data_IF_687755820140
#
_entry.id   IF_687755820140
#
_cell.length_a   1.000
_cell.length_b   1.000
_cell.length_c   1.000
_cell.angle_alpha   90.00
_cell.angle_beta   90.00
_cell.angle_gamma   90.00
#
_symmetry.space_group_name_H-M   'P 1'
#
loop_
_entity.id
_entity.type
_entity.pdbx_description
1 polymer ?
#
# COMPACT_ATOMS: atom_id res chain seq x y z
N UNK A 1 5.71 -24.95 -16.72
CA UNK A 1 4.91 -23.24 -17.13
C UNK A 1 5.41 -23.37 -15.67
N UNK A 2 5.71 -21.59 -16.07
CA UNK A 2 4.38 -21.05 -16.23
C UNK A 2 4.56 -19.77 -16.60
N UNK A 3 3.10 -19.31 -17.13
CA UNK A 3 2.78 -18.16 -17.79
C UNK A 3 2.55 -17.12 -16.21
N UNK A 4 2.28 -15.75 -16.10
CA UNK A 4 1.63 -14.57 -15.39
C UNK A 4 3.02 -14.50 -14.72
N UNK A 5 4.23 -14.06 -14.94
CA UNK A 5 5.00 -13.78 -13.76
C UNK A 5 6.81 -13.59 -15.23
N UNK A 6 7.28 -12.51 -14.68
CA UNK A 6 8.73 -11.91 -15.87
C UNK A 6 10.02 -12.90 -15.80
N UNK A 7 10.01 -13.54 -14.14
CA UNK A 7 11.27 -13.88 -13.77
C UNK A 7 12.18 -13.20 -13.65
N UNK A 8 12.11 -11.73 -13.57
CA UNK A 8 13.32 -10.58 -13.09
C UNK A 8 12.90 -10.06 -11.88
N UNK A 9 14.03 -9.91 -11.29
CA UNK A 9 14.00 -9.05 -9.77
C UNK A 9 15.06 -7.65 -9.93
N UNK A 10 14.74 -6.87 -9.87
CA UNK A 10 15.65 -5.44 -9.61
C UNK A 10 16.35 -5.48 -8.15
N UNK A 11 17.22 -5.54 -8.43
CA UNK A 11 17.92 -5.45 -6.98
C UNK A 11 19.15 -3.78 -7.50
N UNK A 12 18.90 -3.29 -6.60
CA UNK A 12 19.04 -1.99 -6.18
C UNK A 12 20.03 -1.62 -4.59
N UNK A 13 21.31 -1.48 -5.03
CA UNK A 13 22.12 -1.60 -4.14
C UNK A 13 22.42 -0.50 -3.31
N UNK A 14 21.73 0.76 -2.46
CA UNK A 14 21.97 2.36 -2.71
C UNK A 14 23.18 2.30 -2.14
N UNK A 15 24.33 2.16 -1.58
CA UNK A 15 25.43 2.27 -1.40
C UNK A 15 26.41 2.99 -2.42
N UNK A 16 26.39 2.01 -3.44
CA UNK A 16 27.04 1.97 -4.24
C UNK A 16 26.06 2.49 -5.68
N UNK A 17 24.98 2.49 -5.43
CA UNK A 17 24.17 2.99 -6.41
C UNK A 17 23.87 2.22 -8.07
N UNK A 18 24.55 0.80 -7.73
CA UNK A 18 24.19 -0.24 -8.04
C UNK A 18 22.45 -0.51 -8.95
N UNK A 19 22.07 -0.76 -9.80
CA UNK A 19 21.15 -0.97 -10.23
C UNK A 19 20.72 -2.15 -11.44
N UNK A 20 21.09 -3.86 -10.71
CA UNK A 20 20.86 -4.83 -11.52
C UNK A 20 19.98 -5.64 -11.90
N UNK A 21 19.50 -6.33 -13.14
CA UNK A 21 18.40 -7.23 -13.32
C UNK A 21 18.73 -8.74 -12.85
N UNK A 22 18.08 -9.44 -11.66
CA UNK A 22 18.51 -11.02 -11.27
C UNK A 22 17.32 -11.65 -12.57
N UNK A 23 17.53 -12.75 -13.15
CA UNK A 23 16.68 -13.63 -14.07
C UNK A 23 16.60 -14.79 -12.61
N UNK A 24 15.10 -14.76 -11.98
CA UNK A 24 14.57 -15.96 -11.20
C UNK A 24 14.04 -17.06 -12.10
N UNK A 25 14.81 -18.09 -11.54
CA UNK A 25 14.76 -19.34 -12.31
C UNK A 25 12.80 -20.14 -12.08
N UNK A 26 11.72 -20.45 -12.86
CA UNK A 26 10.46 -21.19 -12.19
C UNK A 26 10.03 -21.87 -10.89
N UNK A 27 11.25 -22.58 -10.90
CA UNK A 27 11.06 -23.31 -9.41
C UNK A 27 10.91 -22.38 -8.42
N UNK A 28 11.85 -20.97 -8.04
CA UNK A 28 11.04 -20.74 -7.15
C UNK A 28 9.76 -19.64 -6.85
N UNK A 29 8.67 -19.54 -8.53
CA UNK A 29 7.71 -19.11 -8.47
C UNK A 29 6.60 -20.45 -7.92
N UNK A 30 7.06 -21.47 -8.59
CA UNK A 30 6.47 -22.73 -8.20
C UNK A 30 6.29 -23.06 -6.99
N UNK A 31 7.47 -22.70 -5.75
CA UNK A 31 7.14 -22.85 -4.54
C UNK A 31 6.84 -22.07 -4.04
N UNK A 32 7.47 -20.54 -3.94
CA UNK A 32 6.95 -19.16 -3.27
C UNK A 32 5.20 -18.34 -3.94
N UNK A 33 5.05 -18.87 -5.16
CA UNK A 33 4.18 -17.97 -6.09
C UNK A 33 3.97 -16.86 -5.53
N UNK A 34 5.06 -15.54 -5.45
CA UNK A 34 5.22 -14.73 -5.12
C UNK A 34 4.87 -13.47 -3.94
N UNK A 35 4.59 -12.37 -4.35
CA UNK A 35 3.77 -11.87 -2.72
C UNK A 35 5.12 -11.62 -1.72
N UNK A 36 4.15 -11.94 -0.70
CA UNK A 36 4.65 -12.31 0.96
C UNK A 36 5.32 -13.53 0.61
N UNK A 37 5.56 -14.84 0.10
CA UNK A 37 6.07 -15.66 -0.45
C UNK A 37 7.59 -15.30 -0.58
N UNK A 38 7.59 -14.67 -1.84
CA UNK A 38 8.95 -14.40 -2.13
C UNK A 38 9.61 -13.11 -1.19
N UNK A 39 9.18 -12.45 -0.80
CA UNK A 39 9.73 -11.47 0.60
C UNK A 39 10.52 -12.39 1.50
N UNK A 40 9.39 -13.44 1.80
CA UNK A 40 10.42 -14.32 3.14
C UNK A 40 11.08 -15.21 2.54
N UNK A 41 10.98 -15.67 1.51
CA UNK A 41 11.97 -16.33 1.07
C UNK A 41 13.67 -15.37 0.75
N UNK A 42 13.26 -14.53 0.08
CA UNK A 42 14.40 -13.36 0.54
C UNK A 42 14.89 -13.01 1.68
N UNK A 43 14.67 -12.68 2.95
CA UNK A 43 15.08 -12.41 3.66
C UNK A 43 15.25 -13.37 4.51
N UNK A 44 14.81 -14.71 4.55
CA UNK A 44 15.13 -16.26 5.48
C UNK A 44 16.25 -16.71 4.43
N UNK A 45 16.76 -15.85 3.75
CA UNK A 45 17.86 -16.89 2.83
C UNK A 45 19.32 -15.59 2.55
N UNK A 46 18.91 -14.25 3.05
CA UNK A 46 19.74 -13.24 2.71
C UNK A 46 19.69 -12.29 3.43
N UNK A 47 19.40 -12.24 4.92
CA UNK A 47 19.43 -11.68 5.88
C UNK A 47 20.07 -12.35 7.13
N UNK A 48 21.24 -12.42 7.34
CA UNK A 48 21.75 -12.85 9.05
C UNK A 48 21.04 -12.50 10.24
N UNK A 49 21.15 -13.07 11.31
CA UNK A 49 20.50 -13.53 12.52
C UNK A 49 21.24 -12.34 13.09
N UNK A 50 20.38 -11.12 14.00
CA UNK A 50 20.72 -10.24 14.56
C UNK A 50 20.98 -9.10 13.83
N UNK A 51 20.76 -8.86 12.47
CA UNK A 51 20.53 -7.58 11.40
C UNK A 51 20.29 -6.50 12.40
N UNK A 52 20.52 -5.36 12.32
CA UNK A 52 19.64 -4.26 12.74
C UNK A 52 18.76 -3.84 11.99
N UNK A 53 17.52 -3.79 12.45
CA UNK A 53 16.33 -3.42 11.10
C UNK A 53 16.50 -1.87 10.85
N UNK A 54 17.10 -0.96 11.05
CA UNK A 54 17.74 0.11 10.49
C UNK A 54 19.19 0.29 9.98
N UNK A 55 19.21 -0.91 9.86
CA UNK A 55 21.17 -1.05 8.90
C UNK A 55 21.12 -1.13 7.78
N UNK A 56 22.02 -0.57 7.51
CA UNK A 56 22.49 -0.80 5.61
C UNK A 56 22.02 -2.58 5.24
N UNK A 57 22.13 -2.94 6.23
CA UNK A 57 22.24 -4.75 5.44
C UNK A 57 20.96 -5.20 5.52
N UNK A 58 19.85 -4.63 6.38
CA UNK A 58 18.45 -5.18 6.35
C UNK A 58 17.98 -4.52 4.86
N UNK A 59 17.52 -5.26 4.30
CA UNK A 59 16.73 -5.58 2.78
C UNK A 59 15.51 -5.47 3.16
N UNK A 60 14.77 -4.21 2.31
CA UNK A 60 13.37 -3.96 1.81
C UNK A 60 12.99 -4.40 0.45
N UNK A 61 11.79 -5.57 0.58
CA UNK A 61 11.34 -5.98 -0.43
C UNK A 61 10.00 -5.60 -1.21
N UNK A 62 9.94 -5.50 -2.49
CA UNK A 62 8.43 -5.04 -2.87
C UNK A 62 8.43 -6.26 -3.84
N UNK A 63 7.10 -6.83 -3.60
CA UNK A 63 6.96 -8.09 -4.52
C UNK A 63 5.59 -8.44 -5.20
N UNK A 64 5.15 -8.32 -6.25
CA UNK A 64 3.99 -8.98 -6.48
C UNK A 64 3.76 -10.28 -6.96
N UNK A 65 2.42 -11.07 -6.61
CA UNK A 65 2.30 -12.30 -6.68
C UNK A 65 1.93 -12.60 -8.49
N UNK A 66 2.43 -14.04 -8.60
CA UNK A 66 1.89 -14.79 -10.15
C UNK A 66 0.74 -14.37 -10.35
N UNK A 67 -0.59 -14.02 -9.76
CA UNK A 67 -1.42 -13.44 -9.92
C UNK A 67 -1.71 -12.13 -10.51
N UNK A 68 -0.79 -11.31 -10.30
CA UNK A 68 -0.67 -9.99 -10.47
C UNK A 68 -0.83 -9.15 -11.76
N UNK A 69 -2.28 -8.57 -11.92
CA UNK A 69 -2.13 -7.86 -13.52
C UNK A 69 -3.39 -8.49 -13.96
N UNK A 70 -3.62 -9.43 -13.24
CA UNK A 70 -4.55 -10.50 -14.02
C UNK A 70 -5.91 -9.57 -14.33
N UNK A 71 -7.24 -9.48 -15.27
CA UNK A 71 -7.96 -8.65 -15.06
C UNK A 71 -9.58 -9.11 -14.22
N UNK A 72 -8.86 -9.55 -12.96
CA UNK A 72 -10.17 -10.05 -12.16
C UNK A 72 -10.03 -9.33 -11.23
N UNK A 73 -10.90 -9.05 -9.97
CA UNK A 73 -10.87 -8.54 -9.03
C UNK A 73 -9.63 -9.22 -7.70
N UNK A 74 -9.37 -8.18 -6.95
CA UNK A 74 -8.48 -8.59 -5.94
C UNK A 74 -7.00 -9.01 -6.30
N UNK A 75 -6.50 -9.06 -7.27
CA UNK A 75 -5.33 -9.38 -7.76
C UNK A 75 -4.21 -8.33 -8.13
N UNK A 76 -4.61 -7.59 -7.26
CA UNK A 76 -3.43 -6.24 -7.68
C UNK A 76 -2.92 -5.79 -6.63
N UNK A 77 -2.60 -6.58 -5.79
CA UNK A 77 -2.07 -6.08 -4.43
C UNK A 77 -0.31 -5.96 -4.54
N UNK A 78 0.42 -5.32 -3.73
CA UNK A 78 1.92 -5.27 -3.57
C UNK A 78 2.24 -5.93 -1.98
N UNK A 79 2.64 -7.04 -1.91
CA UNK A 79 3.62 -6.92 -0.24
C UNK A 79 4.82 -6.37 -0.38
N UNK A 80 4.79 -5.52 0.89
CA UNK A 80 6.74 -4.88 1.21
C UNK A 80 6.61 -5.49 2.53
N UNK A 81 7.92 -6.22 2.58
CA UNK A 81 8.70 -6.30 3.59
C UNK A 81 10.51 -6.15 3.94
N UNK A 82 10.29 -6.08 5.26
CA UNK A 82 11.45 -6.33 6.00
C UNK A 82 11.67 -6.73 6.82
N UNK A 83 13.25 -6.98 7.90
CA UNK A 83 13.16 -7.26 9.43
C UNK A 83 11.96 -5.51 9.80
N UNK A 84 11.03 -5.67 10.73
CA UNK A 84 10.86 -4.80 11.35
C UNK A 84 11.61 -4.38 11.89
N UNK A 85 11.39 -2.77 12.22
CA UNK A 85 12.09 -2.09 13.27
C UNK A 85 10.91 -2.13 14.40
N UNK A 86 9.84 -1.76 14.52
CA UNK A 86 8.89 -2.40 15.56
C UNK A 86 9.36 -3.51 16.33
N UNK A 87 9.08 -4.47 15.72
CA UNK A 87 8.89 -5.75 16.38
C UNK A 87 10.27 -6.57 16.66
N UNK A 88 11.42 -6.52 15.33
CA UNK A 88 12.73 -6.92 15.30
C UNK A 88 12.45 -8.18 14.71
N UNK A 89 10.98 -8.66 14.24
CA UNK A 89 10.58 -9.75 13.76
C UNK A 89 10.42 -9.77 11.91
N UNK A 90 10.31 -10.54 11.15
CA UNK A 90 9.45 -10.40 9.85
C UNK A 90 8.47 -9.61 10.17
N UNK A 91 8.85 -8.15 9.24
CA UNK A 91 7.75 -7.38 9.11
C UNK A 91 7.69 -7.35 7.51
N UNK A 92 5.56 -7.87 7.27
CA UNK A 92 5.24 -7.84 5.66
C UNK A 92 3.62 -6.59 5.92
N UNK A 93 3.36 -5.91 4.95
CA UNK A 93 1.95 -5.12 4.82
C UNK A 93 1.90 -5.29 2.97
N UNK A 94 0.93 -4.91 3.00
CA UNK A 94 0.01 -5.25 1.71
C UNK A 94 -0.83 -3.51 1.67
N UNK A 95 -0.44 -3.31 0.23
CA UNK A 95 -1.10 -2.50 -0.56
C UNK A 95 -1.86 -3.16 -1.70
N UNK A 96 -3.30 -2.11 -1.72
CA UNK A 96 -3.95 -2.12 -3.03
C UNK A 96 -3.62 -1.12 -4.18
N UNK A 97 -4.28 -0.55 -4.78
CA UNK A 97 -4.35 0.13 -6.03
C UNK A 97 -3.97 -0.28 -7.23
N UNK A 98 -2.71 0.67 -7.99
CA UNK A 98 -2.38 0.16 -9.42
C UNK A 98 -0.74 -0.07 -9.23
N UNK A 99 0.25 0.71 -8.24
CA UNK A 99 1.03 0.44 -8.06
C UNK A 99 1.79 -0.90 -8.34
N UNK A 100 1.58 -2.09 -8.02
CA UNK A 100 1.49 -3.83 -8.29
C UNK A 100 1.61 -4.05 -9.43
N UNK A 101 0.62 -3.69 -10.48
CA UNK A 101 -0.24 -3.70 -11.11
C UNK A 101 1.32 -2.76 -12.58
N UNK A 102 1.48 -2.25 -12.38
CA UNK A 102 2.22 -0.73 -13.18
C UNK A 102 3.73 -1.74 -13.22
N UNK A 103 4.42 -2.15 -11.82
CA UNK A 103 5.22 -3.18 -11.49
C UNK A 103 5.70 -3.98 -12.35
N UNK A 104 4.37 -4.94 -12.38
CA UNK A 104 4.87 -5.87 -12.85
C UNK A 104 4.43 -5.62 -14.43
N UNK A 105 4.01 -5.06 -14.96
CA UNK A 105 3.93 -4.55 -16.41
C UNK A 105 5.12 -3.50 -17.03
N UNK A 106 6.23 -2.67 -15.72
CA UNK A 106 7.06 -2.48 -16.33
C UNK A 106 7.71 -3.70 -16.46
N UNK A 107 7.80 -5.22 -16.24
CA UNK A 107 8.69 -6.08 -16.71
C UNK A 107 9.49 -6.94 -15.22
N UNK A 108 8.87 -6.19 -14.20
CA UNK A 108 9.70 -6.87 -12.60
C UNK A 108 8.41 -7.57 -11.59
N UNK A 109 9.29 -8.35 -11.21
CA UNK A 109 8.23 -9.38 -10.16
C UNK A 109 8.19 -8.64 -8.96
N UNK A 110 9.88 -8.28 -8.69
CA UNK A 110 10.54 -7.81 -7.11
C UNK A 110 11.19 -6.80 -7.80
N UNK A 111 11.14 -5.97 -6.73
CA UNK A 111 12.51 -5.18 -6.63
C UNK A 111 13.24 -4.68 -4.84
N UNK A 112 14.18 -4.91 -4.78
CA UNK A 112 14.85 -5.32 -3.52
C UNK A 112 16.03 -4.04 -3.20
N UNK A 113 15.61 -3.72 -2.46
CA UNK A 113 16.51 -2.29 -1.78
C UNK A 113 17.85 -2.96 -0.70
N UNK A 114 18.86 -3.01 -0.98
CA UNK A 114 20.05 -3.10 0.07
C UNK A 114 20.80 -1.87 0.15
N UNK A 115 22.08 -1.80 1.10
CA UNK A 115 22.23 -0.50 1.41
C UNK A 115 21.87 0.67 1.93
N UNK A 116 22.10 2.01 1.81
CA UNK A 116 21.55 3.17 2.09
C UNK A 116 22.61 4.27 1.24
N UNK A 117 21.56 5.10 0.69
CA UNK A 117 22.32 5.90 -0.43
C UNK A 117 22.84 7.27 0.66
N UNK A 118 23.90 8.00 0.41
CA UNK A 118 24.84 8.83 0.85
C UNK A 118 23.55 10.35 1.15
N UNK A 119 22.77 10.24 -0.31
CA UNK A 119 22.21 11.19 -0.14
C UNK A 119 20.29 10.71 -0.54
N UNK A 120 19.08 11.93 0.11
CA UNK A 120 17.99 11.44 -0.73
C UNK A 120 18.11 11.15 -1.65
N UNK A 121 17.12 10.02 -2.60
CA UNK A 121 16.85 9.24 -4.20
C UNK A 121 15.89 8.80 -3.71
N UNK A 122 15.36 8.62 -5.48
CA UNK A 122 13.85 8.05 -5.11
C UNK A 122 14.42 6.60 -6.80
N UNK A 123 13.87 5.96 -7.03
CA UNK A 123 13.97 4.65 -8.15
C UNK A 123 12.82 5.18 -9.38
N UNK A 124 12.89 5.59 -10.35
CA UNK A 124 12.59 5.45 -11.24
C UNK A 124 12.18 4.10 -12.50
N UNK A 125 11.15 3.39 -12.25
CA UNK A 125 10.96 2.52 -13.20
C UNK A 125 9.97 2.53 -14.48
N UNK A 126 10.27 2.58 -15.74
CA UNK A 126 9.34 2.62 -16.56
C UNK A 126 10.22 1.78 -17.92
N UNK A 127 9.20 0.84 -18.31
CA UNK A 127 10.13 0.22 -19.27
C UNK A 127 10.74 -0.81 -19.93
N UNK A 128 10.73 -1.72 -18.37
CA UNK A 128 11.79 -2.39 -18.44
C UNK A 128 13.73 -1.81 -18.01
N UNK A 129 13.29 -0.44 -18.09
CA UNK A 129 14.75 0.21 -17.09
C UNK A 129 14.53 0.80 -15.82
N UNK A 130 14.97 0.88 -14.83
CA UNK A 130 15.41 1.46 -13.59
C UNK A 130 16.37 2.36 -13.66
N UNK A 131 16.22 3.08 -13.11
CA UNK A 131 17.82 4.37 -12.63
C UNK A 131 17.49 5.30 -11.55
N UNK A 132 18.43 5.31 -10.50
CA UNK A 132 18.23 6.11 -8.88
C UNK A 132 18.11 7.80 -9.38
N UNK A 133 17.52 8.47 -8.85
CA UNK A 133 17.51 9.60 -9.09
C UNK A 133 17.48 10.75 -7.34
N UNK A 134 18.79 11.73 -8.01
CA UNK A 134 18.07 12.37 -6.29
C UNK A 134 16.66 13.10 -6.01
N UNK A 135 16.48 13.01 -4.54
CA UNK A 135 15.86 13.02 -4.08
C UNK A 135 15.41 14.50 -2.74
N UNK A 136 16.86 15.24 -2.95
CA UNK A 136 16.98 15.70 -2.11
C UNK A 136 16.02 17.10 -2.00
N UNK A 137 15.68 17.25 -3.35
CA UNK A 137 14.15 18.85 -3.27
C UNK A 137 13.07 18.08 -2.74
N UNK A 138 12.71 16.58 -2.22
CA UNK A 138 11.88 15.93 -2.02
C UNK A 138 11.85 15.67 -0.71
N UNK A 139 12.48 15.47 0.21
CA UNK A 139 12.74 15.31 1.44
C UNK A 139 11.83 16.16 2.41
N UNK A 140 11.27 15.77 3.48
CA UNK A 140 10.63 16.95 4.00
C UNK A 140 8.97 17.04 3.34
N UNK A 141 8.71 17.02 2.19
CA UNK A 141 7.54 16.91 1.65
C UNK A 141 6.33 16.11 2.07
N UNK A 142 5.20 15.91 1.96
CA UNK A 142 4.04 15.45 2.32
C UNK A 142 4.23 14.19 0.88
N UNK A 143 3.31 12.72 1.52
CA UNK A 143 3.42 12.49 0.74
C UNK A 143 2.59 12.65 -0.76
N UNK A 144 1.69 13.72 -0.72
CA UNK A 144 1.08 14.15 -1.78
C UNK A 144 1.53 14.79 -2.43
N UNK A 145 2.79 15.86 -2.01
CA UNK A 145 3.49 16.92 -2.82
C UNK A 145 4.77 15.93 -3.24
N UNK A 146 5.03 15.05 -2.55
CA UNK A 146 6.50 14.12 -3.30
C UNK A 146 5.78 13.21 -4.48
N UNK A 147 4.28 12.72 -4.49
CA UNK A 147 4.13 12.04 -5.64
C UNK A 147 3.54 13.13 -6.76
N UNK A 148 3.12 14.32 -6.50
CA UNK A 148 3.08 15.19 -7.55
C UNK A 148 4.07 15.82 -8.35
N UNK A 149 5.43 16.44 -7.18
CA UNK A 149 6.33 16.58 -7.94
C UNK A 149 6.74 15.50 -8.57
N UNK A 150 7.08 14.47 -8.00
CA UNK A 150 7.65 13.22 -9.12
C UNK A 150 6.95 13.40 -10.61
N UNK A 151 6.03 12.83 -11.14
CA UNK A 151 4.87 12.70 -11.84
C UNK A 151 5.52 14.18 -12.48
N UNK A 152 5.90 15.61 -12.35
CA UNK A 152 5.79 16.43 -13.05
C UNK A 152 7.00 16.76 -13.66
N UNK A 153 8.24 16.20 -12.72
CA UNK A 153 9.51 15.66 -12.79
C UNK A 153 9.57 14.75 -14.49
N UNK A 154 8.74 14.12 -14.01
CA UNK A 154 9.16 12.89 -15.20
C UNK A 154 8.41 13.25 -16.79
N UNK A 155 7.17 14.13 -16.61
CA UNK A 155 6.45 14.55 -17.73
C UNK A 155 5.42 13.14 -17.69
N UNK A 156 4.96 12.44 -16.49
CA UNK A 156 4.35 11.11 -16.53
C UNK A 156 3.28 11.29 -15.26
N UNK A 157 1.83 11.71 -16.06
CA UNK A 157 0.68 11.97 -14.93
C UNK A 157 0.38 10.71 -14.52
N UNK A 158 0.42 9.67 -15.05
CA UNK A 158 -0.07 8.35 -14.73
C UNK A 158 0.98 7.46 -13.74
N UNK A 159 2.13 7.95 -14.22
CA UNK A 159 2.95 7.43 -12.74
C UNK A 159 2.78 7.19 -11.54
N UNK A 160 3.12 5.80 -11.17
CA UNK A 160 2.52 5.23 -9.81
C UNK A 160 3.59 5.66 -8.61
N UNK A 161 3.37 6.03 -7.70
CA UNK A 161 4.40 5.86 -6.55
C UNK A 161 4.13 5.71 -4.98
N UNK A 162 5.23 4.90 -4.89
CA UNK A 162 5.00 4.89 -3.38
C UNK A 162 6.48 5.28 -2.84
N UNK A 163 5.52 6.20 -1.69
CA UNK A 163 6.74 6.83 -0.91
C UNK A 163 6.71 7.29 0.55
N UNK A 164 7.44 7.36 1.31
CA UNK A 164 6.93 7.74 2.71
C UNK A 164 7.21 9.54 2.90
N UNK A 165 6.54 9.78 3.69
CA UNK A 165 6.32 10.81 4.55
C UNK A 165 7.32 11.28 5.54
N UNK A 166 7.23 12.35 6.45
CA UNK A 166 8.28 12.71 7.45
C UNK A 166 8.26 11.55 8.47
N UNK A 167 7.13 11.01 8.78
CA UNK A 167 7.67 9.46 10.18
C UNK A 167 8.40 8.66 9.48
N UNK A 168 8.48 8.64 8.24
CA UNK A 168 9.20 7.53 7.66
C UNK A 168 11.05 7.95 7.45
N UNK A 169 11.42 9.63 6.94
CA UNK A 169 12.44 10.03 7.40
C UNK A 169 13.05 10.00 8.48
N UNK A 170 12.28 10.53 9.76
CA UNK A 170 12.50 10.56 11.08
C UNK A 170 12.78 9.17 11.49
N UNK A 171 12.17 7.94 11.03
CA UNK A 171 12.56 6.95 11.37
C UNK A 171 11.43 6.44 12.89
N UNK A 172 10.40 6.92 12.47
CA UNK A 172 8.90 6.68 13.31
C UNK A 172 8.89 4.86 13.29
N UNK A 173 8.96 4.48 14.01
CA UNK A 173 8.87 2.30 13.84
C UNK A 173 7.28 1.98 13.86
N UNK A 174 6.64 3.18 13.04
CA UNK A 174 5.38 2.98 12.96
C UNK A 174 4.81 3.28 11.45
N UNK A 175 5.98 3.59 10.92
CA UNK A 175 6.10 4.68 9.66
C UNK A 175 5.42 3.72 8.66
N UNK A 176 5.04 4.26 7.86
CA UNK A 176 4.47 3.75 6.46
C UNK A 176 5.17 4.12 5.24
N UNK A 177 4.69 3.21 4.14
CA UNK A 177 5.43 3.35 2.20
C UNK A 177 3.55 3.42 2.13
N UNK A 178 3.30 5.12 1.68
CA UNK A 178 2.26 5.02 0.88
C UNK A 178 2.45 5.14 -0.54
N UNK A 179 0.95 4.88 -1.36
CA UNK A 179 0.73 4.56 -2.40
C UNK A 179 -0.25 5.49 -2.96
N UNK A 180 -0.05 5.78 -4.05
CA UNK A 180 -0.75 7.10 -4.63
C UNK A 180 -1.97 7.85 -3.23
N UNK A 181 -1.04 8.59 -2.28
CA UNK A 181 -1.48 9.33 -1.19
C UNK A 181 -2.44 8.37 -0.38
N UNK A 182 -2.89 7.11 -0.39
CA UNK A 182 -4.34 6.63 -0.09
C UNK A 182 -4.07 5.14 0.58
N UNK A 183 -2.98 4.40 -0.19
CA UNK A 183 -3.11 3.12 0.03
C UNK A 183 -2.03 3.00 0.62
N UNK A 184 -1.54 1.82 1.59
CA UNK A 184 -0.54 1.89 2.49
C UNK A 184 0.14 0.60 2.41
N UNK A 185 1.17 0.56 2.86
CA UNK A 185 2.07 -0.92 3.38
C UNK A 185 1.64 -0.44 4.72
N UNK A 186 0.98 -0.53 5.30
CA UNK A 186 0.73 0.17 6.81
C UNK A 186 1.25 0.08 8.27
N UNK A 187 1.68 -1.17 8.48
CA UNK A 187 2.32 -1.90 9.43
C UNK A 187 3.95 -2.67 9.42
N UNK A 188 4.32 -2.56 10.83
CA UNK A 188 5.19 -2.98 10.99
C UNK A 188 6.59 -2.42 10.50
N UNK A 189 6.43 -1.08 10.12
CA UNK A 189 7.73 0.13 10.18
C UNK A 189 8.37 0.04 9.09
N UNK A 190 7.85 -0.35 7.78
CA UNK A 190 8.25 -0.25 6.44
C UNK A 190 8.23 1.17 5.94
N UNK A 191 7.83 1.85 6.30
CA UNK A 191 8.17 3.19 5.83
C UNK A 191 9.94 3.41 6.36
N UNK A 192 10.04 3.30 7.97
CA UNK A 192 11.06 3.56 8.67
C UNK A 192 12.32 2.82 7.67
N UNK A 193 12.47 1.55 7.65
CA UNK A 193 13.05 0.47 7.20
C UNK A 193 13.38 1.70 5.61
N UNK A 194 12.79 1.91 5.19
CA UNK A 194 12.69 3.16 3.70
C UNK A 194 13.73 4.24 4.07
N UNK A 195 13.03 4.65 5.38
CA UNK A 195 13.78 6.56 5.35
C UNK A 195 15.21 5.97 5.72
N UNK A 196 15.25 4.83 6.69
CA UNK A 196 16.84 4.26 7.16
C UNK A 196 17.75 4.26 5.67
N UNK A 197 17.32 4.43 4.41
CA UNK A 197 18.13 4.21 3.49
C UNK A 197 18.45 5.17 2.33
N UNK A 198 17.48 6.38 2.99
CA UNK A 198 17.25 7.34 1.97
C UNK A 198 16.48 7.55 0.91
N UNK A 199 15.76 6.50 0.33
CA UNK A 199 14.68 5.99 -0.33
C UNK A 199 13.70 6.76 0.06
N UNK A 200 13.76 8.05 -0.58
CA UNK A 200 12.14 8.64 -0.79
C UNK A 200 11.14 8.26 -1.17
N UNK A 201 10.97 7.78 -2.30
CA UNK A 201 10.22 7.12 -3.10
C UNK A 201 10.67 6.06 -4.37
N UNK A 202 9.51 5.17 -4.72
CA UNK A 202 9.71 4.44 -5.75
C UNK A 202 8.42 4.55 -6.78
N UNK A 203 9.06 5.43 -8.04
CA UNK A 203 7.82 5.79 -9.20
C UNK A 203 8.03 4.97 -10.19
N UNK A 204 6.76 3.69 -11.08
CA UNK A 204 6.81 3.21 -11.92
C UNK A 204 5.55 3.63 -12.59
N UNK A 205 6.23 3.69 -14.04
CA UNK A 205 4.87 3.49 -15.20
C UNK A 205 5.16 2.13 -15.88
N UNK A 206 4.14 0.89 -15.60
CA UNK A 206 3.88 0.33 -16.51
C UNK A 206 3.30 -0.02 -17.84
N UNK A 207 3.30 0.16 -19.14
CA UNK A 207 2.11 -0.17 -19.77
C UNK A 207 2.07 -1.21 -20.67
N UNK A 208 3.23 -1.77 -20.53
CA UNK A 208 3.36 -3.24 -21.41
C UNK A 208 2.95 -4.20 -20.82
N UNK A 209 2.56 -5.30 -21.32
CA UNK A 209 2.16 -6.70 -20.46
C UNK A 209 3.77 -7.78 -20.95
N UNK A 210 4.16 -7.71 -20.76
CA UNK A 210 5.92 -8.67 -21.25
C UNK A 210 5.23 -9.97 -20.98
N UNK A 211 4.55 -10.67 -19.95
CA UNK A 211 4.22 -11.71 -20.39
C UNK A 211 2.63 -11.97 -20.54
N UNK A 212 2.73 -13.18 -20.96
CA UNK A 212 1.34 -13.92 -20.78
C UNK A 212 0.78 -14.04 -19.72
N UNK A 213 -0.87 -14.69 -20.35
CA UNK A 213 -1.43 -15.58 -18.77
C UNK A 213 -1.61 -16.54 -19.71
N UNK A 214 -1.61 -18.24 -18.83
CA UNK A 214 -1.59 -19.35 -19.43
C UNK A 214 -3.14 -19.23 -20.31
N UNK A 215 -4.29 -19.25 -19.45
CA UNK A 215 -5.59 -19.06 -20.49
C UNK A 215 -6.91 -17.55 -20.46
N UNK A 216 -6.15 -16.97 -21.02
CA UNK A 216 -7.39 -15.23 -21.33
C UNK A 216 -7.97 -15.29 -21.29
N UNK A 217 -9.04 -16.77 -22.13
CA UNK A 217 -10.41 -16.79 -22.41
C UNK A 217 -10.89 -16.93 -20.66
N UNK A 218 -10.47 -17.85 -19.86
CA UNK A 218 -11.08 -18.54 -18.57
C UNK A 218 -10.69 -17.13 -17.58
N UNK A 219 -9.68 -16.31 -17.89
CA UNK A 219 -10.13 -15.08 -17.10
C UNK A 219 -10.89 -13.86 -17.42
N UNK A 220 -10.99 -13.91 -18.87
CA UNK A 220 -11.78 -13.19 -19.07
C UNK A 220 -13.46 -13.35 -18.56
N UNK A 221 -13.46 -15.11 -18.78
CA UNK A 221 -14.89 -15.75 -18.22
C UNK A 221 -14.98 -15.63 -16.31
N UNK A 222 -14.03 -15.80 -15.67
CA UNK A 222 -14.12 -15.35 -14.16
C UNK A 222 -14.26 -13.58 -13.86
N UNK A 223 -13.81 -12.89 -14.93
CA UNK A 223 -13.63 -11.43 -14.70
C UNK A 223 -15.61 -10.94 -15.14
N UNK A 224 -16.17 -12.02 -16.20
CA UNK A 224 -17.54 -11.77 -16.23
C UNK A 224 -18.56 -12.19 -15.29
N UNK A 225 -18.04 -13.42 -14.58
CA UNK A 225 -19.00 -13.82 -13.54
C UNK A 225 -18.90 -13.46 -12.67
N UNK A 226 -17.66 -12.33 -12.27
CA UNK A 226 -17.78 -11.65 -10.67
C UNK A 226 -18.22 -10.42 -11.05
N UNK A 227 -18.56 -9.84 -12.20
CA UNK A 227 -18.65 -8.51 -12.42
C UNK A 227 -20.60 -8.50 -12.64
N UNK A 228 -20.92 -9.46 -12.72
CA UNK A 228 -22.41 -10.39 -12.90
C UNK A 228 -23.10 -10.39 -11.52
N UNK A 229 -22.15 -11.23 -11.03
CA UNK A 229 -22.72 -12.29 -9.62
C UNK A 229 -22.56 -11.56 -8.60
N UNK A 230 -21.47 -10.49 -8.18
CA UNK A 230 -21.02 -10.31 -6.91
C UNK A 230 -22.11 -9.19 -6.41
N UNK A 231 -22.96 -8.47 -6.78
CA UNK A 231 -24.19 -7.78 -6.45
C UNK A 231 -25.03 -9.32 -5.53
N UNK A 232 -25.11 -10.56 -5.78
CA UNK A 232 -25.70 -11.55 -5.49
C UNK A 232 -25.32 -11.58 -4.22
N UNK A 233 -24.10 -11.18 -3.44
CA UNK A 233 -23.78 -11.31 -2.15
C UNK A 233 -23.95 -10.20 -0.79
N UNK A 234 -25.09 -10.15 -0.38
CA UNK A 234 -25.26 -9.26 0.74
C UNK A 234 -24.25 -8.18 1.36
N UNK A 235 -22.87 -9.11 1.71
CA UNK A 235 -21.54 -8.41 2.14
C UNK A 235 -20.83 -8.12 1.12
N UNK A 236 -20.91 -8.18 -0.23
CA UNK A 236 -19.80 -7.45 -1.47
C UNK A 236 -21.16 -5.87 -1.34
N UNK A 237 -22.37 -5.73 -1.31
CA UNK A 237 -23.13 -4.89 -1.54
C UNK A 237 -22.45 -3.77 -0.38
N UNK A 238 -22.57 -4.75 0.98
CA UNK A 238 -22.52 -3.79 2.30
C UNK A 238 -21.23 -2.86 1.65
N UNK A 239 -19.96 -4.03 1.80
CA UNK A 239 -18.57 -3.29 1.03
C UNK A 239 -18.47 -2.62 0.16
N UNK A 240 -19.46 -2.87 -1.00
CA UNK A 240 -19.50 -1.63 -2.24
C UNK A 240 -19.80 -0.27 -1.60
N UNK A 241 -20.87 -0.19 -0.81
CA UNK A 241 -21.82 0.69 -0.61
C UNK A 241 -21.52 1.52 0.29
N UNK A 242 -20.80 0.87 2.12
CA UNK A 242 -20.63 1.68 3.39
C UNK A 242 -18.62 1.26 3.10
N UNK A 243 -17.88 0.61 2.22
CA UNK A 243 -16.79 0.46 2.61
C UNK A 243 -16.21 0.05 3.76
N UNK A 244 -14.89 -0.36 4.35
CA UNK A 244 -14.75 -1.05 5.49
C UNK A 244 -15.52 -0.56 6.56
N UNK A 245 -15.85 1.07 6.64
CA UNK A 245 -16.67 1.24 7.67
C UNK A 245 -17.76 0.81 8.02
N UNK A 246 -18.14 -0.26 7.09
CA UNK A 246 -19.76 -0.94 7.35
C UNK A 246 -19.55 -2.08 9.02
N UNK A 247 -18.41 -1.94 9.16
CA UNK A 247 -18.32 -2.69 10.71
C UNK A 247 -18.52 -1.96 11.88
N UNK A 248 -18.69 -1.05 12.04
CA UNK A 248 -18.46 0.46 13.12
C UNK A 248 -19.54 -0.42 13.92
N UNK A 249 -21.04 0.24 13.13
CA UNK A 249 -22.45 -0.05 14.37
C UNK A 249 -22.42 -1.83 14.23
N UNK A 250 -22.11 -2.77 13.50
CA UNK A 250 -21.99 -4.01 13.88
C UNK A 250 -21.83 -4.64 15.43
N UNK A 251 -20.33 -4.25 15.02
CA UNK A 251 -19.38 -4.23 16.14
C UNK A 251 -19.99 -3.58 17.27
N UNK A 252 -20.17 -2.44 17.19
CA UNK A 252 -20.80 -2.00 18.85
C UNK A 252 -21.40 -2.74 19.45
N UNK A 253 -22.66 -3.06 18.59
CA UNK A 253 -24.45 -3.90 18.71
C UNK A 253 -23.57 -5.35 19.37
N UNK A 254 -22.58 -6.02 18.68
CA UNK A 254 -21.86 -7.52 19.31
C UNK A 254 -21.58 -7.33 20.27
N UNK A 255 -20.99 -5.90 20.91
CA UNK A 255 -20.24 -5.50 22.55
C UNK A 255 -18.56 -6.27 21.42
N UNK A 256 -18.20 -5.61 20.83
CA UNK A 256 -16.90 -6.07 20.13
C UNK A 256 -16.04 -4.93 19.64
N UNK A 257 -16.75 -3.53 19.60
CA UNK A 257 -16.07 -2.42 19.04
C UNK A 257 -15.23 -2.19 19.59
N UNK A 258 -14.13 -2.06 19.55
CA UNK A 258 -12.45 -1.88 20.62
C UNK A 258 -12.76 -0.05 21.22
N UNK A 259 -13.28 -0.06 22.81
CA UNK A 259 -13.31 1.18 22.90
C UNK A 259 -13.03 1.80 24.35
N UNK A 260 -12.15 2.84 24.25
CA UNK A 260 -11.22 3.34 25.40
C UNK A 260 -10.67 2.84 25.69
N UNK A 261 -9.42 2.89 24.75
CA UNK A 261 -8.49 1.69 24.77
C UNK A 261 -8.58 0.31 25.69
N UNK A 262 -9.80 -0.56 24.70
CA UNK A 262 -10.17 -1.63 25.14
C UNK A 262 -10.41 -1.98 26.50
N UNK A 263 -11.16 -1.04 26.78
CA UNK A 263 -11.70 -0.42 28.42
C UNK A 263 -13.34 -1.43 27.85
N UNK A 264 -14.06 -1.01 26.75
CA UNK A 264 -15.52 -1.52 26.72
C UNK A 264 -15.61 -2.07 24.95
N UNK A 265 -16.35 -3.14 24.63
CA UNK A 265 -16.53 -3.21 23.35
C UNK A 265 -17.85 -2.53 22.48
N UNK A 266 -18.74 -1.16 22.98
CA UNK A 266 -19.52 -0.52 22.40
C UNK A 266 -19.15 1.17 22.81
N UNK A 267 -19.65 1.56 21.70
CA UNK A 267 -19.45 3.29 21.98
C UNK A 267 -20.37 3.90 21.40
N UNK A 268 -21.15 4.62 22.63
CA UNK A 268 -22.31 5.37 22.25
C UNK A 268 -22.75 6.06 21.07
N UNK A 269 -21.39 6.71 21.00
CA UNK A 269 -21.39 7.44 19.66
C UNK A 269 -20.74 6.73 18.37
N UNK A 270 -20.67 5.56 18.02
CA UNK A 270 -20.51 4.33 17.53
C UNK A 270 -21.26 4.85 15.73
N UNK A 271 -22.52 5.29 15.62
CA UNK A 271 -23.76 5.89 14.62
C UNK A 271 -22.94 6.85 14.53
N UNK A 272 -22.24 8.05 15.14
CA UNK A 272 -21.99 9.31 14.39
C UNK A 272 -20.73 9.13 14.04
N UNK A 273 -20.49 7.83 13.78
CA UNK A 273 -18.73 7.71 12.88
C UNK A 273 -18.61 6.46 12.10
N UNK A 274 -19.86 5.82 11.67
CA UNK A 274 -20.08 4.94 10.99
C UNK A 274 -20.14 4.99 9.70
N UNK A 275 -19.80 3.61 8.70
CA UNK A 275 -20.03 3.63 7.14
C UNK A 275 -21.45 4.92 6.34
N UNK A 276 -22.78 3.96 7.29
CA UNK A 276 -23.61 5.01 6.60
C UNK A 276 -23.87 6.78 6.98
N UNK A 277 -22.89 7.30 8.51
CA UNK A 277 -22.79 8.43 8.56
C UNK A 277 -21.77 9.18 7.43
N UNK A 278 -20.76 8.49 7.21
CA UNK A 278 -19.61 8.90 6.06
C UNK A 278 -20.11 8.98 4.92
N UNK A 279 -21.40 8.10 4.50
CA UNK A 279 -21.93 8.09 3.37
C UNK A 279 -23.16 9.30 3.35
N UNK A 280 -23.92 9.70 4.08
CA UNK A 280 -24.94 10.81 4.09
C UNK A 280 -23.92 12.37 4.04
N UNK A 281 -22.44 12.31 4.69
CA UNK A 281 -22.18 13.52 5.05
C UNK A 281 -20.85 14.01 4.53
N UNK A 282 -19.98 13.31 4.70
CA UNK A 282 -18.59 13.86 3.93
C UNK A 282 -18.29 13.01 3.10
N UNK A 283 -19.00 11.78 2.27
CA UNK A 283 -18.41 10.99 1.34
C UNK A 283 -18.42 11.80 -0.43
N UNK A 284 -17.32 12.06 -0.94
CA UNK A 284 -17.39 12.46 -2.36
C UNK A 284 -17.66 11.29 -3.23
N UNK A 285 -16.70 10.76 -3.35
CA UNK A 285 -16.87 9.26 -3.95
C UNK A 285 -16.62 7.85 -3.52
N UNK A 286 -16.43 6.75 -4.75
CA UNK A 286 -15.86 5.65 -4.11
C UNK A 286 -14.99 5.07 -5.48
N UNK A 287 -13.84 4.88 -5.05
CA UNK A 287 -12.93 4.93 -5.76
C UNK A 287 -12.26 2.63 -6.02
N UNK A 288 -12.23 2.06 -6.82
CA UNK A 288 -11.54 0.77 -6.70
C UNK A 288 -10.06 0.61 -7.55
N UNK A 289 -9.37 -0.10 -6.35
CA UNK A 289 -8.41 -0.60 -7.63
C UNK A 289 -8.34 -1.27 -8.51
N UNK A 290 -6.82 -1.89 -9.08
CA UNK A 290 -7.45 -2.21 -10.47
C UNK A 290 -7.85 -3.03 -10.56
N UNK A 291 -9.09 -3.34 -11.69
CA UNK A 291 -9.89 -4.40 -12.39
C UNK A 291 -11.17 -4.36 -11.15
N UNK A 292 -10.87 -3.75 -10.14
CA UNK A 292 -12.27 -4.44 -9.00
C UNK A 292 -13.42 -3.48 -9.16
N UNK A 293 -14.54 -3.99 -8.91
CA UNK A 293 -15.94 -3.65 -9.64
C UNK A 293 -16.59 -3.04 -8.24
N UNK A 294 -15.99 -3.55 -7.25
CA UNK A 294 -16.34 -3.52 -5.46
C UNK A 294 -16.45 -2.35 -5.32
N UNK A 295 -15.32 -1.28 -5.49
CA UNK A 295 -14.75 -0.02 -5.32
C UNK A 295 -15.20 0.64 -4.23
N UNK A 296 -14.38 -0.29 -2.88
CA UNK A 296 -14.64 0.08 -1.57
C UNK A 296 -14.15 1.61 -0.88
N UNK A 297 -13.05 1.95 -1.80
CA UNK A 297 -12.15 2.87 -1.21
C UNK A 297 -13.07 4.13 -0.60
N UNK A 298 -13.02 4.81 -0.02
CA UNK A 298 -14.18 6.05 0.22
C UNK A 298 -13.10 7.23 -0.46
N UNK A 299 -12.91 8.27 -0.98
CA UNK A 299 -12.68 9.70 -1.23
C UNK A 299 -13.73 10.49 -0.32
N UNK A 300 -13.28 11.41 0.12
CA UNK A 300 -13.86 12.07 1.12
C UNK A 300 -13.24 13.51 1.55
N UNK A 301 -14.51 14.63 1.69
CA UNK A 301 -14.40 15.90 2.27
C UNK A 301 -15.14 16.53 2.83
N UNK A 302 -14.56 16.31 4.54
CA UNK A 302 -14.45 16.83 5.86
C UNK A 302 -15.02 18.07 5.71
N UNK A 303 -15.94 18.53 6.90
CA UNK A 303 -16.16 20.24 7.25
C UNK A 303 -15.14 20.49 7.76
N UNK A 304 -15.10 22.13 8.51
CA UNK A 304 -14.56 22.78 9.08
C UNK A 304 -15.29 22.59 10.74
N UNK A 305 -14.20 22.30 11.36
CA UNK A 305 -13.14 23.07 11.48
C UNK A 305 -11.67 22.26 10.83
N UNK A 306 -12.20 20.83 10.54
CA UNK A 306 -11.06 19.59 10.24
C UNK A 306 -11.63 19.24 8.51
N UNK A 307 -11.04 20.46 7.72
CA UNK A 307 -11.75 20.29 6.45
C UNK A 307 -10.23 19.24 5.69
N UNK A 308 -10.09 18.26 4.79
CA UNK A 308 -9.60 17.52 4.24
C UNK A 308 -9.51 17.53 2.50
N UNK A 309 -8.38 17.32 2.28
CA UNK A 309 -8.00 17.18 0.95
C UNK A 309 -8.36 15.54 0.11
N UNK A 310 -9.81 15.34 -0.58
CA UNK A 310 -10.28 14.09 -1.20
C UNK A 310 -7.98 13.13 -1.76
N UNK A 311 -7.29 14.08 -2.33
CA UNK A 311 -6.62 13.45 -2.29
C UNK A 311 -5.81 12.17 -1.52
N UNK A 312 -6.25 12.28 0.01
CA UNK A 312 -5.96 11.15 0.74
C UNK A 312 -6.71 10.40 1.16
N UNK A 313 -7.56 10.44 0.59
CA UNK A 313 -9.04 9.30 0.63
C UNK A 313 -9.27 9.69 1.86
N UNK A 314 -10.53 8.38 2.24
CA UNK A 314 -11.08 8.37 3.44
C UNK A 314 -10.43 7.30 4.50
N UNK A 315 -10.81 7.46 5.87
CA UNK A 315 -10.76 6.90 6.84
C UNK A 315 -11.19 5.08 6.55
N UNK A 316 -10.38 4.23 6.79
CA UNK A 316 -10.98 2.45 6.86
C UNK A 316 -11.71 2.45 8.25
N UNK A 317 -11.96 1.02 8.26
CA UNK A 317 -12.66 1.13 9.70
C UNK A 317 -11.43 0.97 10.73
N UNK A 318 -10.55 0.38 10.64
CA UNK A 318 -9.23 0.33 11.46
C UNK A 318 -8.81 1.61 12.00
N UNK A 319 -9.07 2.66 11.14
CA UNK A 319 -8.72 4.00 11.09
C UNK A 319 -9.65 4.76 12.20
N UNK A 320 -11.16 4.47 11.33
CA UNK A 320 -12.19 5.10 12.42
C UNK A 320 -12.32 4.49 13.90
N UNK A 321 -11.85 2.99 13.80
CA UNK A 321 -11.93 3.01 15.06
C UNK A 321 -10.60 3.04 16.58
N UNK A 322 -9.60 3.42 15.99
CA UNK A 322 -8.24 3.68 16.84
C UNK A 322 -8.51 5.42 16.77
N UNK A 323 -8.86 6.24 15.99
CA UNK A 323 -9.13 7.37 16.07
C UNK A 323 -10.47 7.98 16.57
N UNK A 324 -11.62 6.86 16.66
CA UNK A 324 -12.67 7.02 17.13
C UNK A 324 -12.74 6.87 18.70
N UNK A 325 -13.35 5.39 18.47
CA UNK A 325 -14.13 4.74 19.48
C UNK A 325 -13.02 4.60 20.50
N UNK A 326 -11.89 4.13 20.09
CA UNK A 326 -10.77 3.35 20.87
C UNK A 326 -10.46 5.11 21.90
N UNK A 327 -10.42 6.20 21.38
CA UNK A 327 -10.11 7.44 21.52
C UNK A 327 -11.36 7.94 22.53
N UNK A 328 -12.72 7.31 22.30
CA UNK A 328 -14.05 8.10 22.80
C UNK A 328 -13.86 9.77 22.10
N UNK A 329 -13.84 9.50 20.60
CA UNK A 329 -14.21 10.73 19.58
C UNK A 329 -15.70 10.04 18.72
N UNK A 330 -16.58 10.61 19.02
CA UNK A 330 -17.71 10.57 18.29
C UNK A 330 -17.34 11.58 17.07
N UNK A 331 -16.59 12.33 16.41
CA UNK A 331 -16.69 13.37 15.60
C UNK A 331 -16.36 13.13 14.21
N UNK A 332 -16.86 12.47 13.19
CA UNK A 332 -16.33 12.06 11.96
C UNK A 332 -15.38 12.78 11.47
N UNK A 333 -15.28 14.29 11.22
CA UNK A 333 -14.49 15.09 10.83
C UNK A 333 -13.37 15.10 11.07
N UNK A 334 -13.19 15.23 12.41
CA UNK A 334 -11.81 15.02 13.04
C UNK A 334 -11.35 13.74 12.64
N UNK A 335 -12.04 12.63 12.81
CA UNK A 335 -11.67 11.30 12.18
C UNK A 335 -10.81 11.32 10.81
N UNK A 336 -11.42 11.97 10.16
CA UNK A 336 -11.37 11.73 8.20
C UNK A 336 -9.76 12.61 8.22
N UNK A 337 -10.40 13.78 9.05
CA UNK A 337 -8.62 14.59 9.17
C UNK A 337 -7.68 14.12 9.67
N UNK A 338 -7.35 13.08 10.92
CA UNK A 338 -6.46 12.58 11.73
C UNK A 338 -5.86 11.38 10.48
N UNK A 339 -7.11 10.65 9.84
CA UNK A 339 -6.67 10.09 8.61
C UNK A 339 -5.44 10.67 7.79
N UNK A 340 -6.38 11.61 7.15
CA UNK A 340 -5.44 12.71 6.28
C UNK A 340 -3.96 13.18 7.05
N UNK A 341 -3.89 13.11 8.03
CA UNK A 341 -2.46 13.37 8.50
C UNK A 341 -1.60 12.61 8.52
N UNK A 342 -2.12 11.04 8.54
CA UNK A 342 -1.22 9.86 8.85
C UNK A 342 -1.21 9.49 7.30
N UNK A 343 -1.36 9.58 6.30
CA UNK A 343 -1.71 9.63 4.96
C UNK A 343 -0.45 10.38 4.48
N UNK A 344 -0.55 11.46 4.73
CA UNK A 344 0.40 12.58 4.93
C UNK A 344 1.81 12.90 4.99
N UNK A 345 1.80 11.98 6.14
CA UNK A 345 3.31 12.06 6.98
C UNK A 345 3.65 11.02 7.05
N UNK A 346 2.52 9.75 6.55
CA UNK A 346 3.21 8.20 6.49
C UNK A 346 3.19 7.48 7.99
N UNK A 347 2.45 7.56 8.47
CA UNK A 347 2.09 7.05 9.61
C UNK A 347 1.20 6.07 9.94
N UNK A 348 0.96 4.78 10.35
CA UNK A 348 -0.14 3.93 10.89
C UNK A 348 -0.98 4.62 12.01
N UNK A 349 -2.12 4.21 11.36
CA UNK A 349 -3.42 4.49 11.75
C UNK A 349 -3.91 3.93 13.00
#
# INVERSE_FOLDING_TARGET
>A
MPTGFNGRWLRVNLSTEEVRVETVPEEVYRAYLGGRGICAYILFRELRPGVDPLGSENKLVFATSVVTGAPVPGVNRVSVAAKSPLTGTYGEAEAGGFFAVEMKFSGFDVIVFEGAARRPVYLWVKDGRAELRDASHLWGLTTKETAEAIRRELGEPLARVACIGSAGERLVRFANVIFDNRYAAGRGGLGAVMGSKKLKAVAIRGMRRPFEFHDPRRLAEIARWYAESWRRYPGAVSRSTYGTPELVTPLSRDGTLPTLNFRGGSFEGADAISGETLNRTILVSREGCFACPLRCKAVVKARPPYETDPAYGGPEYETIASFGSLCGVGDLNAIAYANQVCNAYGVDT
#
